data_IF_753405413107
#
_entry.id   IF_753405413107
#
_cell.length_a   1.000
_cell.length_b   1.000
_cell.length_c   1.000
_cell.angle_alpha   90.00
_cell.angle_beta   90.00
_cell.angle_gamma   90.00
#
_symmetry.space_group_name_H-M   'P 1'
#
loop_
_entity.id
_entity.type
_entity.pdbx_description
1 polymer ?
#
# COMPACT_ATOMS: atom_id res chain seq x y z
N UNK A 1 10.72 10.96 -87.57
CA UNK A 1 10.09 11.95 -87.03
C UNK A 1 9.44 11.89 -85.75
N UNK A 2 9.90 12.98 -85.44
CA UNK A 2 9.42 13.17 -83.88
C UNK A 2 8.39 12.69 -82.95
N UNK A 3 8.78 11.94 -81.40
CA UNK A 3 7.35 12.60 -80.82
C UNK A 3 7.18 11.18 -80.17
N UNK A 4 6.74 10.71 -78.85
CA UNK A 4 7.20 11.47 -77.42
C UNK A 4 7.32 10.85 -76.72
N UNK A 5 7.85 10.99 -75.53
CA UNK A 5 7.87 10.31 -74.28
C UNK A 5 6.31 10.51 -73.06
N UNK A 6 6.19 8.95 -72.92
CA UNK A 6 5.13 9.30 -71.51
C UNK A 6 5.97 8.64 -70.37
N UNK A 7 6.22 9.00 -69.23
CA UNK A 7 7.06 8.74 -68.04
C UNK A 7 5.89 8.42 -67.50
N UNK A 8 5.61 6.80 -66.43
CA UNK A 8 5.36 6.90 -65.50
C UNK A 8 6.09 5.91 -64.67
N UNK A 9 6.83 7.29 -64.33
CA UNK A 9 7.57 5.91 -62.81
C UNK A 9 6.88 5.65 -61.61
N UNK A 10 7.04 4.04 -61.19
CA UNK A 10 6.49 3.42 -60.32
C UNK A 10 7.63 3.46 -59.34
N UNK A 11 7.12 4.91 -58.78
CA UNK A 11 7.83 4.45 -56.98
C UNK A 11 7.58 3.63 -55.88
N UNK A 12 8.43 2.58 -55.66
CA UNK A 12 8.56 1.54 -54.60
C UNK A 12 8.71 2.08 -53.61
N UNK A 13 7.47 2.47 -52.57
CA UNK A 13 7.83 2.77 -51.08
C UNK A 13 8.77 1.66 -50.53
N UNK A 14 9.38 2.13 -49.22
CA UNK A 14 10.25 1.86 -48.37
C UNK A 14 9.18 1.23 -47.65
N UNK A 15 9.25 -0.43 -47.16
CA UNK A 15 8.71 -0.66 -46.25
C UNK A 15 9.21 -0.48 -44.96
N UNK A 16 8.40 -0.37 -43.80
CA UNK A 16 9.13 0.23 -42.72
C UNK A 16 9.60 -0.98 -41.65
N UNK A 17 10.43 -0.95 -41.61
CA UNK A 17 11.21 -1.86 -40.36
C UNK A 17 10.18 -1.58 -39.12
N UNK A 18 9.78 -2.51 -38.89
CA UNK A 18 8.81 -2.77 -37.68
C UNK A 18 9.79 -2.99 -36.69
N UNK A 19 10.42 -1.99 -35.68
CA UNK A 19 11.17 -2.08 -34.59
C UNK A 19 10.82 -3.46 -34.03
N UNK A 20 11.63 -4.35 -33.78
CA UNK A 20 11.37 -5.35 -33.10
C UNK A 20 11.23 -5.22 -31.09
N UNK A 21 9.84 -5.57 -31.04
CA UNK A 21 9.84 -4.99 -29.90
C UNK A 21 11.03 -5.94 -29.05
N UNK A 22 11.58 -4.65 -28.13
CA UNK A 22 12.65 -5.37 -26.97
C UNK A 22 12.62 -6.23 -26.01
N UNK A 23 13.00 -7.65 -25.80
CA UNK A 23 12.46 -8.25 -25.02
C UNK A 23 12.15 -7.57 -23.62
N UNK A 24 11.19 -7.11 -22.85
CA UNK A 24 10.82 -6.75 -21.90
C UNK A 24 11.16 -7.54 -20.27
N UNK A 25 12.55 -7.14 -19.52
CA UNK A 25 12.97 -7.54 -18.40
C UNK A 25 11.64 -7.79 -17.50
N UNK A 26 12.33 -8.31 -15.82
CA UNK A 26 11.48 -7.62 -15.23
C UNK A 26 11.90 -6.88 -14.41
N UNK A 27 13.06 -6.82 -14.63
CA UNK A 27 14.10 -5.25 -13.89
C UNK A 27 12.70 -4.16 -14.66
N UNK A 28 12.80 -3.77 -16.13
CA UNK A 28 12.64 -3.18 -16.82
C UNK A 28 10.70 -2.82 -16.79
N UNK A 29 10.05 -3.66 -15.59
CA UNK A 29 8.50 -4.04 -15.55
C UNK A 29 8.61 -3.56 -14.11
N UNK A 30 9.46 -3.07 -13.18
CA UNK A 30 9.08 -2.69 -12.08
C UNK A 30 9.35 -1.16 -11.89
N UNK A 31 8.36 -0.11 -11.47
CA UNK A 31 7.83 1.02 -11.44
C UNK A 31 8.88 1.93 -11.06
N UNK A 32 10.09 1.56 -10.86
CA UNK A 32 11.48 2.24 -9.89
C UNK A 32 12.46 2.49 -10.52
N UNK A 33 12.67 4.01 -10.73
CA UNK A 33 13.73 4.31 -11.24
C UNK A 33 15.16 4.57 -11.04
N UNK A 34 14.70 4.96 -9.65
CA UNK A 34 16.11 5.04 -8.66
C UNK A 34 15.47 5.33 -7.41
N UNK A 35 16.15 5.39 -6.49
CA UNK A 35 16.09 5.99 -4.68
C UNK A 35 17.44 6.30 -4.36
N UNK A 36 17.03 7.56 -4.24
CA UNK A 36 17.65 8.66 -3.58
C UNK A 36 17.48 9.45 -2.57
N UNK A 37 18.44 9.59 -1.27
CA UNK A 37 18.36 10.97 -0.15
C UNK A 37 16.63 10.32 0.59
N UNK A 38 16.22 8.75 0.30
CA UNK A 38 15.40 8.16 1.23
C UNK A 38 14.30 8.30 0.23
N UNK A 39 13.86 8.75 -0.81
CA UNK A 39 13.00 9.18 -1.58
C UNK A 39 13.21 8.70 -2.77
N UNK A 40 11.78 7.84 -3.28
CA UNK A 40 11.57 6.89 -4.88
C UNK A 40 11.59 7.88 -5.70
N UNK A 41 12.35 7.84 -6.56
CA UNK A 41 11.90 7.82 -7.73
C UNK A 41 11.49 6.99 -9.34
N UNK A 42 10.04 7.37 -9.64
CA UNK A 42 9.41 6.47 -10.20
C UNK A 42 9.55 6.84 -11.49
N UNK A 43 9.19 5.57 -12.68
CA UNK A 43 9.92 5.58 -13.81
C UNK A 43 8.47 6.19 -14.83
N UNK A 44 7.90 7.07 -13.91
CA UNK A 44 6.24 7.78 -14.34
C UNK A 44 6.81 9.18 -13.82
N UNK A 45 7.66 9.86 -13.53
CA UNK A 45 8.35 11.06 -13.03
C UNK A 45 7.82 11.36 -11.75
N UNK A 46 7.16 10.36 -10.53
CA UNK A 46 6.35 11.04 -9.44
C UNK A 46 7.83 10.90 -8.47
N UNK A 47 7.78 11.63 -7.15
CA UNK A 47 8.59 11.40 -6.19
C UNK A 47 8.13 11.09 -5.26
N UNK A 48 8.18 9.64 -4.09
CA UNK A 48 7.52 8.92 -3.49
C UNK A 48 8.39 9.13 -1.86
N UNK A 49 7.95 9.48 -1.02
CA UNK A 49 8.71 9.42 0.67
C UNK A 49 7.67 7.84 1.44
N UNK A 50 9.02 6.92 1.98
CA UNK A 50 8.37 5.95 2.40
C UNK A 50 8.69 6.43 4.40
N UNK A 51 7.69 6.47 5.21
CA UNK A 51 8.21 6.34 6.66
C UNK A 51 7.64 5.01 7.08
N UNK A 52 8.67 4.41 8.21
CA UNK A 52 8.28 3.17 8.98
C UNK A 52 7.89 4.03 10.09
N UNK A 53 6.61 3.20 11.03
CA UNK A 53 5.79 3.72 11.87
C UNK A 53 6.12 2.50 13.07
N UNK A 54 6.24 3.14 14.03
CA UNK A 54 6.26 1.99 15.36
C UNK A 54 4.54 2.32 15.82
N UNK A 55 3.61 1.30 15.92
CA UNK A 55 2.24 1.84 15.90
C UNK A 55 2.28 1.75 18.06
N UNK A 56 1.12 2.40 18.62
CA UNK A 56 1.10 1.80 19.74
C UNK A 56 -0.42 1.47 20.26
N UNK A 57 -0.26 0.62 21.44
CA UNK A 57 -1.91 -0.14 21.19
C UNK A 57 -3.31 1.02 21.94
N UNK A 58 -3.89 1.62 20.80
CA UNK A 58 -4.58 1.95 20.82
C UNK A 58 -5.77 1.95 21.69
N UNK A 59 -6.43 0.50 21.96
CA UNK A 59 -7.36 -0.04 22.36
C UNK A 59 -6.99 -0.54 23.97
N UNK A 60 -6.12 -0.06 24.17
CA UNK A 60 -5.52 -0.46 25.69
C UNK A 60 -5.98 1.61 26.41
N UNK A 61 -5.90 2.10 25.39
CA UNK A 61 -5.95 3.43 25.90
C UNK A 61 -7.27 3.89 26.58
N UNK A 62 -7.32 5.15 26.96
CA UNK A 62 -8.62 6.00 27.77
C UNK A 62 -9.15 6.37 27.20
N UNK A 63 -10.80 6.21 26.90
CA UNK A 63 -11.54 7.01 26.17
C UNK A 63 -11.14 8.78 25.64
N UNK A 64 -10.57 9.45 26.63
CA UNK A 64 -9.96 10.64 26.34
C UNK A 64 -8.70 10.91 25.83
N UNK A 65 -7.98 9.78 26.17
CA UNK A 65 -6.58 9.55 24.72
C UNK A 65 -7.12 9.38 24.07
N UNK A 66 -7.61 8.19 23.54
CA UNK A 66 -8.18 7.60 22.22
C UNK A 66 -8.79 8.72 21.56
N UNK A 67 -10.00 9.59 22.04
CA UNK A 67 -10.13 10.96 21.19
C UNK A 67 -9.08 11.92 21.10
N UNK A 68 -8.11 12.07 22.20
CA UNK A 68 -6.90 13.14 21.82
C UNK A 68 -6.06 12.59 20.43
N UNK A 69 -5.76 11.02 20.58
CA UNK A 69 -5.01 10.67 19.09
C UNK A 69 -5.95 11.00 17.88
N UNK A 70 -7.33 10.74 18.12
CA UNK A 70 -8.46 11.06 16.47
C UNK A 70 -8.04 12.53 16.29
N UNK A 71 -8.19 13.07 17.13
CA UNK A 71 -7.83 14.69 16.70
C UNK A 71 -6.53 15.03 16.31
N UNK A 72 -5.70 14.15 16.72
CA UNK A 72 -4.15 14.76 16.41
C UNK A 72 -3.99 14.20 15.30
N UNK A 73 -4.29 13.40 14.49
CA UNK A 73 -4.58 12.70 13.39
C UNK A 73 -5.67 13.29 12.34
N UNK A 74 -6.57 14.00 13.14
CA UNK A 74 -7.50 14.46 12.07
C UNK A 74 -6.57 15.82 11.36
N UNK A 75 -5.93 16.39 12.82
CA UNK A 75 -5.34 17.86 12.19
C UNK A 75 -4.20 17.14 11.01
N UNK A 76 -3.59 16.41 11.35
CA UNK A 76 -2.67 15.43 10.46
C UNK A 76 -3.12 15.72 8.68
N UNK A 77 -4.40 14.94 8.52
CA UNK A 77 -4.23 15.18 7.32
C UNK A 77 -4.95 16.27 6.61
N UNK A 78 -5.33 17.36 7.79
CA UNK A 78 -5.88 18.85 7.28
C UNK A 78 -4.69 19.28 6.26
N UNK A 79 -3.37 18.78 6.43
CA UNK A 79 -1.91 19.41 6.26
C UNK A 79 -1.12 18.02 5.44
N UNK A 80 -1.56 17.09 5.69
CA UNK A 80 -0.68 15.95 4.87
C UNK A 80 -1.17 16.45 3.34
N UNK A 81 0.47 15.77 2.62
CA UNK A 81 0.00 15.44 1.30
C UNK A 81 -1.35 14.79 0.67
N UNK A 82 -1.45 15.17 -0.45
CA UNK A 82 -2.81 14.94 -1.22
C UNK A 82 -3.19 13.65 -1.61
N UNK A 83 -2.16 12.47 -1.48
CA UNK A 83 -1.84 11.38 -2.06
C UNK A 83 -1.70 10.73 -0.73
N UNK A 84 -1.94 9.71 0.07
CA UNK A 84 -1.78 8.83 0.94
C UNK A 84 -2.04 7.29 0.73
N UNK A 85 -0.59 6.54 1.24
CA UNK A 85 -1.03 5.18 1.29
C UNK A 85 -0.36 4.48 2.60
N UNK A 86 -1.27 4.11 3.31
CA UNK A 86 -0.70 3.84 4.82
C UNK A 86 -0.84 2.06 4.42
N UNK A 87 0.54 1.53 4.56
CA UNK A 87 0.82 0.16 4.26
C UNK A 87 1.29 -0.54 5.67
N UNK A 88 0.26 -1.68 5.77
CA UNK A 88 0.96 -2.66 6.49
C UNK A 88 1.36 -4.75 6.02
N UNK A 89 2.84 -4.70 6.11
CA UNK A 89 3.31 -5.80 5.82
C UNK A 89 3.43 -7.29 6.98
N UNK A 90 2.95 -7.69 6.74
CA UNK A 90 3.02 -9.07 8.18
C UNK A 90 4.32 -9.96 7.73
N UNK A 91 5.22 -10.60 8.42
CA UNK A 91 6.36 -11.12 8.34
C UNK A 91 5.93 -12.06 9.12
N UNK A 92 6.66 -13.18 8.93
CA UNK A 92 6.52 -14.49 10.01
C UNK A 92 8.23 -13.94 11.03
N UNK A 93 7.55 -13.83 12.20
CA UNK A 93 8.28 -13.29 13.21
C UNK A 93 9.86 -13.46 13.49
N UNK A 94 10.65 -12.45 12.80
CA UNK A 94 12.23 -13.21 12.38
C UNK A 94 12.99 -13.08 14.68
N UNK A 95 12.25 -14.77 15.12
CA UNK A 95 12.57 -14.85 16.41
C UNK A 95 14.57 -15.14 16.66
N UNK A 96 15.04 -15.07 15.74
CA UNK A 96 16.79 -15.49 15.30
C UNK A 96 17.27 -14.77 15.85
N UNK A 97 17.05 -13.38 16.00
CA UNK A 97 17.99 -12.31 16.88
C UNK A 97 17.73 -12.99 18.68
N UNK A 98 16.34 -13.49 18.95
CA UNK A 98 16.11 -13.29 20.25
C UNK A 98 16.98 -14.51 20.66
N UNK A 99 16.77 -16.05 19.41
CA UNK A 99 17.20 -17.38 19.90
C UNK A 99 18.99 -16.70 19.59
N UNK A 100 19.38 -16.49 19.11
CA UNK A 100 21.25 -15.66 18.62
C UNK A 100 20.97 -15.12 20.48
N UNK A 101 20.60 -14.45 20.51
CA UNK A 101 20.76 -13.65 21.87
C UNK A 101 20.51 -14.62 23.08
N UNK A 102 19.46 -15.04 22.96
CA UNK A 102 19.34 -16.21 23.99
C UNK A 102 20.41 -17.58 24.08
N UNK A 103 20.87 -17.91 23.08
CA UNK A 103 22.64 -18.71 22.96
C UNK A 103 23.65 -18.49 23.12
N UNK A 104 23.09 -16.59 23.47
CA UNK A 104 25.10 -16.16 23.69
C UNK A 104 24.56 -16.16 25.26
N UNK A 105 23.77 -16.07 25.98
CA UNK A 105 23.23 -16.32 27.18
C UNK A 105 23.71 -17.29 27.80
N UNK A 106 23.14 -18.47 26.79
CA UNK A 106 23.01 -20.22 27.54
C UNK A 106 24.64 -20.27 27.00
N UNK A 107 25.49 -19.88 26.03
CA UNK A 107 27.29 -19.91 25.92
C UNK A 107 28.00 -19.28 27.42
N UNK A 108 27.61 -18.02 27.93
CA UNK A 108 28.03 -17.49 28.67
C UNK A 108 27.17 -17.77 30.51
N UNK A 109 26.52 -19.01 30.09
CA UNK A 109 25.60 -20.08 32.08
C UNK A 109 26.51 -20.84 32.14
N UNK A 110 27.07 -20.53 33.27
CA UNK A 110 28.08 -21.92 34.23
C UNK A 110 27.50 -22.67 34.93
N UNK A 111 26.18 -22.41 35.34
CA UNK A 111 25.30 -23.64 36.35
C UNK A 111 24.89 -24.74 34.89
N UNK A 112 25.13 -25.91 35.47
CA UNK A 112 24.61 -27.05 34.18
C UNK A 112 23.11 -26.96 34.59
N UNK A 113 22.01 -26.76 35.77
CA UNK A 113 20.70 -26.81 35.61
C UNK A 113 20.11 -25.27 34.92
N UNK A 114 20.80 -24.81 35.10
CA UNK A 114 20.27 -23.08 34.54
C UNK A 114 20.90 -23.05 32.99
N UNK A 115 21.81 -23.78 32.51
CA UNK A 115 22.00 -24.62 31.26
C UNK A 115 20.72 -25.50 30.62
N UNK A 116 20.08 -26.32 31.34
CA UNK A 116 19.17 -27.07 30.86
C UNK A 116 18.03 -26.75 30.77
N UNK A 117 17.27 -25.68 31.77
CA UNK A 117 16.11 -24.80 31.51
C UNK A 117 16.23 -23.91 30.70
N UNK A 118 17.24 -22.99 29.97
CA UNK A 118 17.84 -22.22 28.98
C UNK A 118 17.64 -22.88 27.42
N UNK A 119 18.29 -24.28 27.68
CA UNK A 119 18.13 -24.81 26.45
C UNK A 119 16.39 -25.40 26.29
N UNK A 120 15.69 -25.94 27.19
CA UNK A 120 14.34 -26.14 27.20
C UNK A 120 14.15 -24.80 26.74
N UNK A 121 14.13 -23.51 27.32
CA UNK A 121 13.72 -21.92 26.65
C UNK A 121 13.50 -21.74 25.52
N UNK A 122 14.66 -21.93 25.25
CA UNK A 122 14.98 -22.18 23.28
C UNK A 122 14.31 -22.96 22.32
N UNK A 123 14.08 -24.23 23.06
CA UNK A 123 13.20 -24.95 22.49
C UNK A 123 11.70 -24.79 22.19
N UNK A 124 10.73 -24.37 23.58
CA UNK A 124 10.11 -23.75 23.63
C UNK A 124 9.75 -22.85 22.80
N UNK A 125 10.70 -21.39 22.52
CA UNK A 125 10.31 -20.62 21.64
C UNK A 125 10.33 -20.69 20.62
N UNK A 126 11.72 -21.85 19.88
CA UNK A 126 11.46 -21.79 18.71
C UNK A 126 9.65 -22.98 18.19
N UNK A 127 9.56 -23.74 18.97
CA UNK A 127 8.07 -24.25 19.01
C UNK A 127 7.17 -23.44 18.75
N UNK A 128 7.00 -22.17 19.84
CA UNK A 128 6.05 -21.57 19.82
C UNK A 128 6.22 -20.52 18.18
N UNK A 129 7.36 -20.08 18.25
CA UNK A 129 7.83 -19.41 17.06
C UNK A 129 7.62 -19.77 15.70
N UNK A 130 6.98 -21.14 15.48
CA UNK A 130 7.31 -21.72 14.41
C UNK A 130 5.39 -22.24 14.24
N UNK A 131 4.71 -21.83 15.77
CA UNK A 131 3.54 -21.58 14.69
C UNK A 131 2.60 -20.78 15.01
N UNK A 132 3.10 -19.42 15.80
CA UNK A 132 1.91 -18.18 15.85
C UNK A 132 2.54 -16.91 15.66
N UNK A 133 4.01 -16.46 15.61
CA UNK A 133 4.75 -15.46 15.93
C UNK A 133 4.34 -14.78 14.46
N UNK A 134 3.87 -13.73 14.58
CA UNK A 134 3.77 -12.64 13.25
C UNK A 134 4.34 -11.20 13.38
N UNK A 135 5.10 -10.72 13.12
CA UNK A 135 5.80 -9.43 13.08
C UNK A 135 5.21 -8.74 11.69
N UNK A 136 5.07 -7.68 12.51
CA UNK A 136 4.12 -6.27 11.47
C UNK A 136 4.79 -5.29 11.01
N UNK A 137 5.19 -4.48 10.08
CA UNK A 137 5.85 -3.68 10.08
C UNK A 137 4.74 -2.24 8.99
N UNK A 138 4.91 -1.67 9.64
CA UNK A 138 3.40 -0.09 9.32
C UNK A 138 4.47 0.74 8.76
N UNK A 139 3.98 1.56 7.65
CA UNK A 139 4.34 2.52 6.76
C UNK A 139 3.15 3.48 5.92
N UNK A 140 3.74 4.86 6.39
CA UNK A 140 2.89 6.07 5.77
C UNK A 140 3.70 6.75 4.20
N UNK A 141 3.31 6.27 3.35
CA UNK A 141 3.83 6.56 2.12
C UNK A 141 2.86 7.81 1.74
N UNK A 142 3.92 8.94 0.77
CA UNK A 142 2.88 9.91 0.59
C UNK A 142 3.72 10.15 -1.34
N UNK A 143 3.44 11.06 -1.83
CA UNK A 143 3.99 11.46 -3.47
C UNK A 143 3.82 13.20 -3.12
N UNK A 144 5.11 13.71 -3.74
CA UNK A 144 4.92 14.63 -4.22
C UNK A 144 4.24 15.33 -4.85
N UNK A 145 3.37 16.31 -4.83
CA UNK A 145 2.33 16.89 -5.55
C UNK A 145 2.53 18.46 -5.62
N UNK A 146 2.94 18.71 -7.18
CA UNK A 146 2.60 20.10 -7.60
C UNK A 146 2.21 21.10 -7.01
N UNK A 147 2.39 22.50 -6.52
CA UNK A 147 1.12 23.50 -5.98
C UNK A 147 0.73 23.70 -7.17
N UNK A 148 1.23 24.42 -8.55
CA UNK A 148 0.94 24.65 -9.58
C UNK A 148 1.46 23.52 -10.75
N UNK A 149 0.87 23.22 -11.55
CA UNK A 149 0.87 21.40 -12.71
C UNK A 149 1.84 22.66 -13.64
N UNK A 150 1.59 23.81 -14.06
CA UNK A 150 2.29 24.41 -14.91
C UNK A 150 3.15 24.75 -14.61
N UNK A 151 4.14 24.79 -13.60
CA UNK A 151 5.26 25.44 -13.15
C UNK A 151 6.21 24.29 -13.08
N UNK A 152 7.41 23.92 -13.50
CA UNK A 152 8.79 23.18 -13.60
C UNK A 152 9.60 23.22 -12.33
N UNK A 153 9.00 22.76 -11.15
CA UNK A 153 9.89 22.97 -10.02
C UNK A 153 11.13 22.51 -10.34
N UNK A 154 12.09 23.10 -9.50
CA UNK A 154 13.69 22.48 -9.53
C UNK A 154 13.26 20.94 -8.45
N UNK A 155 14.54 20.10 -8.59
CA UNK A 155 14.45 18.70 -8.20
C UNK A 155 14.42 18.99 -6.85
N UNK A 156 15.69 20.17 -6.14
CA UNK A 156 15.53 20.86 -4.83
C UNK A 156 14.46 21.12 -4.10
N UNK A 157 13.44 21.77 -4.89
CA UNK A 157 12.38 22.28 -4.55
C UNK A 157 11.59 20.97 -4.01
N UNK A 158 11.31 19.85 -4.68
CA UNK A 158 10.62 18.58 -4.34
C UNK A 158 11.22 18.14 -2.82
N UNK A 159 12.26 18.08 -3.35
CA UNK A 159 12.99 17.04 -2.10
C UNK A 159 13.17 17.88 -0.74
N UNK A 160 12.92 19.82 -0.82
CA UNK A 160 12.37 19.94 0.27
C UNK A 160 11.29 19.84 0.85
N UNK A 161 10.44 19.95 -0.13
CA UNK A 161 9.09 20.02 0.19
C UNK A 161 8.49 18.49 0.38
N UNK A 162 8.88 17.68 0.33
CA UNK A 162 8.85 15.99 1.12
C UNK A 162 9.55 15.81 1.99
N UNK A 163 10.59 16.69 2.53
CA UNK A 163 11.30 16.61 3.76
C UNK A 163 10.40 17.58 4.80
N UNK A 164 9.80 18.38 4.39
CA UNK A 164 9.39 19.20 5.46
C UNK A 164 7.85 18.47 5.44
N UNK A 165 7.01 17.71 4.65
CA UNK A 165 6.22 16.82 4.89
C UNK A 165 6.20 15.72 5.73
N UNK A 166 7.50 14.85 5.67
CA UNK A 166 7.98 14.18 6.73
C UNK A 166 8.03 14.41 7.85
N UNK A 167 8.80 15.68 8.32
CA UNK A 167 9.10 16.21 9.46
C UNK A 167 7.21 16.49 9.81
N UNK A 168 6.52 17.33 9.14
CA UNK A 168 5.30 17.43 9.63
C UNK A 168 4.35 15.40 9.87
N UNK A 169 4.24 14.93 9.14
CA UNK A 169 4.27 13.42 9.78
C UNK A 169 4.80 13.17 10.92
N UNK A 170 6.00 13.40 11.28
CA UNK A 170 6.74 12.88 12.37
C UNK A 170 6.35 13.67 13.62
N UNK A 171 6.09 14.73 13.50
CA UNK A 171 5.21 15.36 14.71
C UNK A 171 3.74 15.56 14.91
N UNK A 172 3.02 14.78 13.80
CA UNK A 172 1.57 14.54 14.55
C UNK A 172 1.47 13.24 14.61
N UNK A 173 2.28 12.45 14.24
CA UNK A 173 2.46 10.92 14.60
C UNK A 173 2.75 10.72 15.81
N UNK A 174 3.64 11.60 16.28
CA UNK A 174 4.06 11.53 17.71
C UNK A 174 3.01 12.10 18.55
N UNK A 175 2.61 12.93 18.21
CA UNK A 175 1.02 13.95 19.04
C UNK A 175 0.24 12.18 19.23
N UNK A 176 0.19 11.38 18.21
CA UNK A 176 -0.68 10.37 18.27
C UNK A 176 -0.17 9.33 19.15
N UNK A 177 0.66 9.04 19.36
CA UNK A 177 1.76 8.50 20.37
C UNK A 177 2.84 7.70 19.81
N UNK A 178 2.59 7.84 18.13
CA UNK A 178 3.41 6.97 17.56
C UNK A 178 4.98 7.13 17.19
N UNK A 179 5.85 6.22 17.10
CA UNK A 179 6.91 6.87 17.19
C UNK A 179 7.59 6.61 15.11
N UNK A 180 8.50 7.01 14.71
CA UNK A 180 8.69 7.27 13.27
C UNK A 180 10.50 6.83 13.56
N UNK A 181 10.39 5.82 13.21
CA UNK A 181 11.79 5.00 13.00
C UNK A 181 12.59 5.53 12.11
N UNK A 182 13.88 5.94 12.72
CA UNK A 182 15.14 6.39 12.02
C UNK A 182 15.81 5.19 11.58
N UNK A 183 16.04 5.60 10.57
CA UNK A 183 17.41 4.60 9.93
C UNK A 183 18.69 5.53 9.19
N UNK A 184 19.73 4.24 10.02
CA UNK A 184 21.01 5.35 9.46
C UNK A 184 21.91 5.47 7.82
N UNK A 185 20.79 4.62 7.17
CA UNK A 185 20.32 4.63 5.94
C UNK A 185 19.14 4.90 5.63
N UNK A 186 18.45 5.83 4.44
CA UNK A 186 17.21 6.03 4.07
C UNK A 186 17.21 5.29 3.35
N UNK A 187 17.96 5.25 2.07
CA UNK A 187 17.94 4.64 0.69
C UNK A 187 18.17 3.39 0.95
N UNK A 188 18.75 2.74 1.85
CA UNK A 188 19.41 1.16 1.91
C UNK A 188 17.27 1.40 2.76
N UNK A 189 17.51 1.50 3.68
CA UNK A 189 15.73 1.17 4.44
C UNK A 189 14.65 1.21 3.12
N UNK A 190 14.80 2.26 2.40
CA UNK A 190 13.87 2.08 1.45
C UNK A 190 13.56 0.94 0.56
N UNK A 191 15.06 0.95 -0.32
CA UNK A 191 15.34 -0.52 -0.95
C UNK A 191 15.03 -1.66 0.12
N UNK A 192 15.25 -1.96 1.11
CA UNK A 192 14.66 -3.10 2.11
C UNK A 192 13.22 -3.35 1.98
N UNK A 193 12.21 -2.04 1.52
CA UNK A 193 11.08 -2.42 2.19
C UNK A 193 10.53 -2.64 0.84
N UNK A 194 11.07 -2.58 0.01
CA UNK A 194 10.92 -2.75 -1.58
C UNK A 194 11.20 -4.30 -1.80
N UNK A 195 12.75 -4.46 -1.70
CA UNK A 195 13.12 -6.10 -1.69
C UNK A 195 12.53 -6.86 -0.82
N UNK A 196 11.80 -6.77 0.84
CA UNK A 196 10.92 -7.45 1.28
C UNK A 196 9.51 -7.48 0.58
N UNK A 197 9.07 -6.97 0.11
CA UNK A 197 7.67 -7.10 -0.50
C UNK A 197 7.41 -7.68 -1.79
N UNK A 198 8.67 -7.36 -2.41
CA UNK A 198 9.02 -8.10 -3.83
C UNK A 198 9.53 -9.27 -3.15
N UNK A 199 10.18 -10.11 -2.93
CA UNK A 199 10.97 -10.95 -2.51
C UNK A 199 10.56 -11.55 -0.91
N UNK A 200 9.63 -11.71 -0.66
CA UNK A 200 8.93 -12.04 0.60
C UNK A 200 9.52 -13.42 1.65
N UNK A 201 9.42 -14.80 0.82
CA UNK A 201 10.50 -15.76 0.61
C UNK A 201 11.92 -15.82 1.18
N UNK A 202 12.35 -15.28 -0.36
CA UNK A 202 13.70 -14.99 -0.38
C UNK A 202 14.16 -14.39 0.77
N UNK A 203 13.74 -12.97 0.89
CA UNK A 203 14.33 -12.12 1.78
C UNK A 203 14.68 -12.31 2.84
N UNK A 204 14.38 -13.73 3.59
CA UNK A 204 14.69 -14.45 4.84
C UNK A 204 15.65 -15.33 4.78
N UNK A 205 15.74 -15.80 3.73
CA UNK A 205 17.17 -16.73 3.21
C UNK A 205 18.63 -15.78 3.43
N UNK A 206 17.76 -14.68 1.87
CA UNK A 206 19.19 -14.19 1.47
C UNK A 206 18.37 -12.69 1.96
N UNK A 207 18.92 -12.10 3.27
CA UNK A 207 18.80 -10.50 3.47
C UNK A 207 19.54 -9.88 2.15
N UNK A 208 19.34 -8.49 1.92
CA UNK A 208 19.10 -7.36 1.52
C UNK A 208 21.00 -7.07 1.01
N UNK A 209 21.47 -7.03 2.00
CA UNK A 209 23.00 -7.22 2.17
C UNK A 209 23.75 -8.21 1.18
N UNK A 210 23.81 -9.15 1.73
CA UNK A 210 23.88 -10.40 0.98
C UNK A 210 23.50 -10.37 -0.80
N UNK A 211 22.18 -10.06 -1.16
CA UNK A 211 21.66 -9.97 -2.28
C UNK A 211 22.36 -8.78 -2.87
N UNK A 212 22.46 -7.78 -2.52
CA UNK A 212 23.78 -6.61 -3.19
C UNK A 212 25.03 -7.31 -3.41
N UNK A 213 25.67 -7.83 -2.49
CA UNK A 213 26.96 -8.54 -2.72
C UNK A 213 26.96 -9.34 -4.26
N UNK A 214 25.99 -9.94 -4.43
CA UNK A 214 25.85 -11.32 -4.94
C UNK A 214 25.69 -10.80 -6.52
N UNK A 215 24.95 -9.43 -6.50
CA UNK A 215 24.75 -8.57 -7.67
C UNK A 215 26.27 -8.06 -7.92
N UNK A 216 26.77 -7.47 -7.34
CA UNK A 216 27.99 -6.79 -7.34
C UNK A 216 29.17 -7.46 -8.06
N UNK A 217 29.15 -9.16 -7.44
CA UNK A 217 30.28 -9.96 -7.53
C UNK A 217 29.73 -10.44 -9.00
N UNK A 218 28.43 -10.91 -9.68
CA UNK A 218 28.49 -10.95 -10.65
C UNK A 218 28.85 -10.20 -12.04
N UNK A 219 28.44 -8.65 -12.02
CA UNK A 219 29.55 -7.74 -12.55
C UNK A 219 30.61 -8.01 -13.01
N UNK A 220 31.21 -7.80 -11.61
CA UNK A 220 33.02 -8.27 -11.45
C UNK A 220 33.09 -9.74 -11.97
N UNK A 221 32.35 -10.57 -12.19
CA UNK A 221 32.52 -11.72 -13.37
C UNK A 221 32.13 -11.96 -14.52
N UNK A 222 31.56 -10.72 -14.76
CA UNK A 222 31.39 -10.37 -16.51
C UNK A 222 32.19 -9.30 -16.89
N UNK A 223 33.45 -8.86 -16.32
CA UNK A 223 34.25 -7.64 -16.69
C UNK A 223 33.25 -6.95 -16.80
N UNK A 224 32.24 -5.98 -16.21
CA UNK A 224 31.37 -5.09 -16.27
C UNK A 224 31.74 -4.32 -15.42
N UNK A 225 32.94 -4.04 -14.86
CA UNK A 225 33.55 -3.15 -13.72
C UNK A 225 33.28 -1.46 -14.10
N UNK A 226 33.36 -1.37 -15.10
CA UNK A 226 32.53 0.23 -15.56
C UNK A 226 31.28 0.35 -15.13
N UNK A 227 30.18 -0.39 -14.75
CA UNK A 227 28.85 -0.37 -14.75
C UNK A 227 28.48 -0.61 -13.13
N UNK A 228 29.80 -0.67 -12.70
CA UNK A 228 28.98 -0.32 -11.15
C UNK A 228 28.81 0.28 -10.48
N UNK A 229 28.84 1.49 -10.84
CA UNK A 229 28.11 2.96 -10.67
C UNK A 229 26.98 3.21 -11.27
N UNK A 230 26.38 2.53 -12.40
CA UNK A 230 25.34 2.53 -12.96
C UNK A 230 24.20 1.38 -13.05
N UNK A 231 24.66 0.55 -11.75
CA UNK A 231 23.86 -0.64 -11.51
C UNK A 231 22.15 0.50 -11.30
N UNK A 232 21.23 -0.22 -11.77
CA UNK A 232 19.50 -0.21 -11.64
C UNK A 232 19.44 -0.57 -10.39
N UNK A 233 18.87 0.05 -10.08
CA UNK A 233 18.11 -0.26 -8.51
C UNK A 233 17.13 -1.56 -8.84
N UNK A 234 16.78 -1.81 -9.87
CA UNK A 234 15.49 -2.76 -9.86
C UNK A 234 16.32 -3.78 -9.83
N UNK A 235 17.47 -4.07 -10.63
CA UNK A 235 18.48 -5.50 -10.29
C UNK A 235 18.30 -5.87 -8.98
N UNK A 236 18.64 -5.00 -8.06
CA UNK A 236 18.34 -5.54 -6.23
C UNK A 236 17.36 -5.76 -5.99
N UNK A 237 16.11 -5.36 -6.65
CA UNK A 237 14.78 -5.36 -6.16
C UNK A 237 14.10 -6.62 -6.76
N UNK A 238 13.97 -6.65 -8.25
CA UNK A 238 13.27 -7.81 -8.84
C UNK A 238 13.09 -9.37 -8.57
N UNK A 239 12.32 -9.85 -8.25
CA UNK A 239 12.20 -10.94 -7.92
C UNK A 239 12.63 -12.13 -8.77
N UNK A 240 13.03 -13.08 -8.64
CA UNK A 240 13.69 -14.21 -9.87
C UNK A 240 12.69 -14.37 -11.06
N UNK A 241 11.32 -14.49 -10.37
CA UNK A 241 10.36 -14.84 -11.57
C UNK A 241 8.95 -14.54 -10.74
N UNK A 242 8.35 -13.84 -11.63
CA UNK A 242 6.53 -13.56 -11.60
C UNK A 242 5.51 -14.04 -12.92
N UNK A 243 4.79 -14.93 -12.57
CA UNK A 243 3.58 -15.35 -13.26
C UNK A 243 2.55 -14.53 -13.17
N UNK A 244 2.05 -13.86 -14.06
CA UNK A 244 0.53 -12.56 -14.16
C UNK A 244 0.04 -13.69 -15.34
N UNK A 245 -0.25 -15.15 -15.68
CA UNK A 245 -0.95 -15.79 -16.49
C UNK A 245 -2.07 -16.08 -15.93
N UNK A 246 -2.58 -16.02 -14.75
CA UNK A 246 -3.41 -17.09 -13.83
C UNK A 246 -4.58 -15.44 -13.99
N UNK A 247 -6.09 -15.92 -13.83
CA UNK A 247 -6.70 -14.76 -13.41
C UNK A 247 -6.95 -14.24 -11.93
N UNK A 248 -6.86 -15.11 -11.21
CA UNK A 248 -7.20 -15.54 -9.60
C UNK A 248 -6.15 -14.75 -8.64
N UNK A 249 -5.13 -14.73 -9.52
CA UNK A 249 -3.42 -14.97 -8.67
C UNK A 249 -2.46 -14.38 -9.37
N UNK A 250 -1.41 -14.07 -8.62
CA UNK A 250 -0.12 -13.43 -9.43
C UNK A 250 0.76 -14.99 -8.62
N UNK A 251 1.69 -15.49 -9.51
CA UNK A 251 3.02 -15.74 -9.19
C UNK A 251 4.32 -15.78 -8.82
N UNK A 252 5.09 -15.39 -7.40
CA UNK A 252 6.29 -14.65 -7.51
C UNK A 252 7.22 -15.42 -6.30
N UNK A 253 7.99 -15.64 -7.07
CA UNK A 253 9.31 -16.64 -6.63
C UNK A 253 8.37 -17.79 -5.87
N UNK A 254 7.48 -18.65 -6.55
CA UNK A 254 6.58 -19.80 -6.54
C UNK A 254 5.63 -19.50 -5.37
N UNK A 255 5.59 -18.50 -4.54
CA UNK A 255 4.73 -17.97 -3.95
C UNK A 255 3.35 -17.60 -4.31
N UNK A 256 2.15 -17.79 -4.21
CA UNK A 256 0.85 -17.18 -4.84
C UNK A 256 0.33 -16.24 -3.73
N UNK A 257 -0.03 -14.89 -4.80
CA UNK A 257 -0.52 -13.57 -4.26
C UNK A 257 -1.89 -13.61 -4.68
N UNK A 258 -2.75 -13.46 -4.14
CA UNK A 258 -3.94 -12.61 -4.30
C UNK A 258 -4.47 -11.02 -4.04
N UNK A 259 -4.85 -10.55 -4.95
CA UNK A 259 -5.49 -9.21 -4.89
C UNK A 259 -6.92 -9.17 -4.69
N UNK A 260 -7.17 -8.72 -3.46
CA UNK A 260 -8.51 -7.96 -2.88
C UNK A 260 -8.92 -6.75 -2.63
N UNK A 261 -10.42 -5.91 -3.01
CA UNK A 261 -10.60 -4.89 -2.94
C UNK A 261 -11.93 -4.74 -2.15
N UNK A 262 -12.40 -3.81 -1.23
CA UNK A 262 -13.67 -3.73 -0.96
C UNK A 262 -14.20 -2.51 -1.93
N UNK A 263 -15.20 -3.25 -2.91
CA UNK A 263 -15.56 -2.15 -3.56
C UNK A 263 -16.43 -1.00 -2.86
N UNK A 264 -16.91 0.00 -3.90
CA UNK A 264 -17.74 1.27 -3.51
C UNK A 264 -18.92 1.08 -2.94
N UNK A 265 -19.89 -0.11 -3.03
CA UNK A 265 -20.84 -0.88 -2.23
C UNK A 265 -20.44 -1.61 -1.67
N UNK A 266 -19.35 -2.30 -1.30
CA UNK A 266 -19.05 -3.32 -0.67
C UNK A 266 -19.02 -2.81 1.03
N UNK A 267 -18.96 -1.92 1.51
CA UNK A 267 -19.52 -1.12 2.93
C UNK A 267 -20.62 -0.86 3.10
N UNK A 268 -21.39 -1.69 4.22
CA UNK A 268 -22.79 -1.23 4.25
C UNK A 268 -22.93 -0.05 5.61
N UNK A 269 -24.18 0.33 5.55
CA UNK A 269 -24.25 1.28 6.22
C UNK A 269 -23.76 1.44 7.83
N UNK A 270 -23.51 0.09 8.27
CA UNK A 270 -23.03 0.25 9.62
C UNK A 270 -21.40 -0.86 9.65
N UNK A 271 -20.79 -0.46 9.47
CA UNK A 271 -19.35 -1.23 9.90
C UNK A 271 -18.70 -0.74 11.32
N UNK A 272 -18.49 -2.23 12.31
CA UNK A 272 -18.45 -1.84 13.47
C UNK A 272 -17.51 -1.10 13.78
N UNK A 273 -16.64 0.17 14.41
CA UNK A 273 -15.30 0.27 14.99
C UNK A 273 -14.25 -0.84 15.27
N UNK A 274 -13.18 -0.58 14.87
CA UNK A 274 -12.10 -1.25 15.21
C UNK A 274 -12.28 -2.77 13.77
N UNK A 275 -13.17 -2.81 12.73
CA UNK A 275 -12.97 -3.38 11.53
C UNK A 275 -11.39 -4.26 11.25
N UNK A 276 -10.67 -2.93 11.13
CA UNK A 276 -9.35 -2.98 10.72
C UNK A 276 -8.25 -3.39 11.54
N UNK A 277 -8.36 -3.06 13.07
CA UNK A 277 -7.81 -4.26 14.09
C UNK A 277 -7.85 -5.52 13.72
N UNK A 278 -9.06 -6.02 12.62
CA UNK A 278 -8.88 -7.86 12.59
C UNK A 278 -8.28 -7.87 11.35
N UNK A 279 -8.59 -7.07 10.36
CA UNK A 279 -7.44 -7.24 9.51
C UNK A 279 -6.17 -7.73 9.42
N UNK A 280 -5.41 -6.50 10.61
CA UNK A 280 -3.90 -6.60 11.17
C UNK A 280 -3.85 -7.82 11.95
N UNK A 281 -4.86 -8.21 12.41
CA UNK A 281 -4.61 -9.30 13.42
C UNK A 281 -4.99 -10.78 12.86
N UNK A 282 -5.00 -10.62 11.43
CA UNK A 282 -5.74 -11.76 10.49
C UNK A 282 -4.82 -12.78 10.20
N UNK A 283 -3.01 -12.60 10.55
CA UNK A 283 -2.26 -13.87 10.61
C UNK A 283 -0.85 -13.27 9.84
N UNK A 284 0.09 -14.30 9.37
CA UNK A 284 0.70 -14.58 8.79
C UNK A 284 0.49 -14.11 6.92
N UNK A 285 0.81 -12.96 6.02
CA UNK A 285 0.78 -13.46 4.57
C UNK A 285 -0.36 -12.82 4.20
N UNK A 286 -0.85 -11.64 5.26
CA UNK A 286 -2.20 -10.59 4.73
C UNK A 286 -1.46 -9.05 5.05
N UNK A 287 -1.51 -8.61 3.66
CA UNK A 287 -1.23 -7.27 4.12
C UNK A 287 -1.90 -6.49 3.59
N UNK A 288 -1.87 -5.24 3.71
CA UNK A 288 -3.23 -3.93 3.78
C UNK A 288 -2.26 -2.91 2.86
N UNK A 289 -3.17 -2.59 2.34
CA UNK A 289 -2.61 -1.16 1.63
C UNK A 289 -4.20 -0.38 1.84
N UNK A 290 -4.24 1.25 2.44
CA UNK A 290 -5.35 1.70 2.65
C UNK A 290 -4.61 3.37 2.05
N UNK A 291 -5.54 3.37 1.10
CA UNK A 291 -5.63 5.09 0.10
C UNK A 291 -6.27 5.93 0.64
N UNK A 292 -5.28 7.28 1.07
CA UNK A 292 -6.20 8.12 0.91
C UNK A 292 -6.04 9.13 -0.14
N UNK A 293 -7.28 10.19 -0.83
CA UNK A 293 -6.54 11.32 -1.56
C UNK A 293 -7.78 12.33 -1.33
N UNK A 294 -7.25 13.43 -0.94
CA UNK A 294 -7.79 14.42 -1.03
C UNK A 294 -8.22 15.24 -1.73
N UNK A 295 -9.41 15.44 -1.69
CA UNK A 295 -9.76 16.26 -2.93
C UNK A 295 -10.06 17.77 -3.15
N UNK A 296 -10.11 18.91 -3.79
CA UNK A 296 -10.47 20.04 -3.67
C UNK A 296 -11.85 20.53 -3.11
N UNK A 297 -11.95 21.26 -2.29
CA UNK A 297 -13.57 21.60 -1.74
C UNK A 297 -14.45 22.14 -2.75
N UNK A 298 -14.01 23.48 -3.23
CA UNK A 298 -14.96 23.73 -4.40
C UNK A 298 -15.32 22.99 -5.41
N UNK A 299 -14.50 21.81 -5.76
CA UNK A 299 -14.51 20.79 -7.09
C UNK A 299 -15.45 19.91 -6.93
N UNK A 300 -15.48 19.64 -4.88
CA UNK A 300 -16.66 18.31 -4.32
C UNK A 300 -17.63 18.88 -4.28
N UNK A 301 -17.43 20.54 -4.14
CA UNK A 301 -19.01 21.05 -3.28
C UNK A 301 -19.79 20.96 -4.66
N UNK A 302 -18.74 21.79 -5.99
CA UNK A 302 -19.97 21.56 -6.95
C UNK A 302 -20.76 20.64 -7.84
N UNK A 303 -19.93 19.94 -7.73
CA UNK A 303 -20.19 18.04 -8.16
C UNK A 303 -21.54 17.72 -7.18
N UNK A 304 -21.45 17.89 -5.88
CA UNK A 304 -22.02 16.84 -4.98
C UNK A 304 -23.37 17.80 -4.82
N UNK A 305 -23.63 19.25 -5.33
CA UNK A 305 -24.68 19.93 -5.43
C UNK A 305 -25.69 19.92 -7.01
N UNK A 306 -24.25 19.09 -7.80
CA UNK A 306 -25.32 18.93 -9.47
C UNK A 306 -26.21 17.81 -8.70
N UNK A 307 -25.20 16.67 -8.35
CA UNK A 307 -25.85 15.33 -8.28
C UNK A 307 -26.86 15.51 -7.37
N UNK A 308 -27.14 16.34 -6.26
CA UNK A 308 -28.04 15.96 -5.28
C UNK A 308 -29.44 16.87 -5.81
N UNK A 309 -29.04 17.30 -7.16
CA UNK A 309 -29.81 18.37 -8.09
C UNK A 309 -30.79 17.37 -8.90
N UNK A 310 -29.76 16.00 -9.36
CA UNK A 310 -30.03 15.10 -10.06
C UNK A 310 -30.87 14.38 -9.78
N UNK A 311 -30.81 13.87 -8.79
CA UNK A 311 -31.08 12.54 -7.79
C UNK A 311 -32.37 13.29 -7.17
N UNK A 312 -32.93 14.58 -6.99
CA UNK A 312 -33.78 14.96 -6.34
C UNK A 312 -34.93 14.84 -7.75
N UNK A 313 -34.55 15.33 -9.21
CA UNK A 313 -35.22 15.52 -9.33
C UNK A 313 -35.56 13.90 -10.54
N UNK A 314 -34.98 13.20 -10.56
CA UNK A 314 -35.43 11.59 -10.72
C UNK A 314 -35.97 10.94 -9.15
N UNK A 315 -36.23 11.67 -8.44
CA UNK A 315 -36.96 11.23 -7.18
C UNK A 315 -38.55 11.37 -7.41
N UNK A 316 -38.96 12.99 -7.32
CA UNK A 316 -40.27 13.49 -8.13
C UNK A 316 -40.28 12.65 -9.08
N UNK A 317 -40.12 12.00 -10.50
CA UNK A 317 -40.27 11.13 -11.02
C UNK A 317 -40.33 9.24 -10.81
N UNK A 318 -39.93 9.08 -9.89
CA UNK A 318 -39.88 7.46 -9.24
C UNK A 318 -41.09 7.35 -8.36
N UNK A 319 -41.93 6.18 -8.73
CA UNK A 319 -42.89 5.87 -7.63
C UNK A 319 -42.27 5.72 -6.43
N UNK A 320 -43.13 5.60 -5.18
CA UNK A 320 -42.77 5.19 -3.81
C UNK A 320 -42.88 3.88 -3.49
N UNK A 321 -43.34 2.87 -4.32
CA UNK A 321 -43.18 1.77 -4.18
C UNK A 321 -41.88 1.12 -5.05
N UNK A 322 -40.57 1.43 -5.39
CA UNK A 322 -39.04 0.99 -6.02
C UNK A 322 -38.59 1.19 -5.25
N UNK A 323 -37.73 0.37 -5.07
CA UNK A 323 -36.62 0.17 -4.26
C UNK A 323 -35.66 1.06 -4.67
N UNK A 324 -36.06 1.50 -6.15
CA UNK A 324 -35.10 2.79 -6.64
C UNK A 324 -35.28 4.42 -5.91
N UNK A 325 -36.61 4.21 -5.47
CA UNK A 325 -36.82 5.64 -4.74
C UNK A 325 -36.18 5.61 -3.48
N UNK A 326 -35.99 4.19 -2.68
CA UNK A 326 -34.88 4.63 -1.72
C UNK A 326 -33.12 4.38 -1.58
N UNK A 327 -32.83 4.15 -2.62
CA UNK A 327 -32.04 4.30 -3.18
C UNK A 327 -31.75 5.64 -3.62
N UNK A 328 -32.27 6.21 -4.03
CA UNK A 328 -32.32 7.60 -5.23
C UNK A 328 -32.16 8.45 -3.26
N UNK A 329 -33.12 8.36 -2.49
CA UNK A 329 -33.45 9.20 -1.26
C UNK A 329 -32.48 9.27 -0.49
N UNK A 330 -31.88 7.80 -0.11
CA UNK A 330 -30.51 7.60 0.90
C UNK A 330 -29.14 8.35 -0.22
N UNK A 331 -29.02 8.31 -1.32
CA UNK A 331 -28.15 8.76 -1.89
C UNK A 331 -28.35 10.81 -1.67
N UNK A 332 -29.29 11.04 -1.66
CA UNK A 332 -29.65 12.44 -1.70
C UNK A 332 -29.60 12.86 -0.06
N UNK A 333 -30.09 12.00 0.71
CA UNK A 333 -29.54 12.05 2.31
C UNK A 333 -28.02 12.40 2.60
N UNK A 334 -27.15 10.76 2.19
CA UNK A 334 -25.84 10.96 1.95
C UNK A 334 -24.80 12.05 1.49
N UNK A 335 -25.62 12.63 0.07
CA UNK A 335 -25.12 13.73 -0.20
C UNK A 335 -25.04 15.02 0.55
N UNK A 336 -26.55 15.31 0.98
CA UNK A 336 -26.38 16.56 2.40
C UNK A 336 -25.41 16.79 3.24
N UNK A 337 -25.62 15.20 3.77
CA UNK A 337 -24.36 14.89 5.11
C UNK A 337 -22.94 15.39 4.76
N UNK A 338 -22.85 14.75 3.55
CA UNK A 338 -21.07 15.45 3.05
C UNK A 338 -21.09 17.16 2.61
N UNK A 339 -22.11 17.37 1.78
CA UNK A 339 -22.24 19.28 2.01
C UNK A 339 -22.07 19.69 3.37
N UNK A 340 -22.94 19.03 3.93
CA UNK A 340 -22.74 19.90 5.61
C UNK A 340 -21.47 19.48 5.97
N UNK A 341 -20.90 18.46 6.37
CA UNK A 341 -19.45 18.34 6.54
C UNK A 341 -18.50 19.57 6.05
N UNK A 342 -18.51 19.56 4.69
CA UNK A 342 -17.58 20.39 3.76
C UNK A 342 -17.55 22.16 4.17
N UNK A 343 -19.01 22.09 4.59
CA UNK A 343 -19.46 23.35 5.14
C UNK A 343 -18.71 24.04 6.55
N UNK A 344 -18.70 22.44 7.58
CA UNK A 344 -18.43 22.62 8.55
C UNK A 344 -16.85 22.48 9.21
N UNK A 345 -15.92 22.81 7.52
CA UNK A 345 -14.48 23.04 7.36
C UNK A 345 -13.42 21.45 7.58
N UNK A 346 -14.14 20.31 7.14
CA UNK A 346 -14.14 19.07 6.96
C UNK A 346 -13.28 18.93 5.65
N UNK A 347 -12.39 18.13 5.18
CA UNK A 347 -11.85 17.55 4.08
C UNK A 347 -12.52 16.45 3.36
N UNK A 348 -12.47 16.75 2.66
CA UNK A 348 -13.08 15.14 1.55
C UNK A 348 -11.68 14.64 0.82
N UNK A 349 -12.00 12.87 1.10
CA UNK A 349 -11.14 11.79 0.77
C UNK A 349 -11.84 11.14 -0.05
N UNK A 350 -11.73 10.39 -1.46
CA UNK A 350 -11.32 9.13 -1.78
C UNK A 350 -10.49 7.97 -0.62
N UNK A 351 -11.23 7.00 -0.59
CA UNK A 351 -10.95 6.08 0.15
C UNK A 351 -10.63 5.14 -0.37
N UNK A 352 -9.82 3.97 -0.51
CA UNK A 352 -9.54 2.89 -0.91
C UNK A 352 -8.67 1.79 -0.08
N UNK A 353 -9.20 0.60 -0.23
CA UNK A 353 -8.82 -0.78 0.64
C UNK A 353 -8.33 -1.20 -0.38
N UNK A 354 -6.85 -2.33 -0.22
CA UNK A 354 -6.22 -2.89 -0.86
C UNK A 354 -6.28 -4.24 0.30
N UNK A 355 -6.26 -5.46 -0.26
CA UNK A 355 -5.54 -6.54 0.67
C UNK A 355 -4.85 -7.43 -0.28
N UNK A 356 -3.42 -7.85 0.31
CA UNK A 356 -2.84 -8.51 -0.52
C UNK A 356 -2.73 -10.38 0.65
N UNK A 357 -3.46 -11.20 0.00
CA UNK A 357 -3.43 -12.57 0.97
C UNK A 357 -2.51 -13.14 0.09
N UNK A 358 -1.10 -13.98 0.48
CA UNK A 358 -0.09 -14.85 0.12
C UNK A 358 -0.31 -15.88 0.68
N UNK A 359 0.03 -17.54 0.21
CA UNK A 359 0.46 -18.57 0.60
C UNK A 359 1.41 -19.85 0.01
N UNK A 360 1.72 -20.62 0.21
CA UNK A 360 2.53 -21.37 -0.78
C UNK A 360 1.87 -22.24 -1.23
N UNK A 361 0.45 -22.47 -1.16
CA UNK A 361 0.20 -23.28 -2.23
C UNK A 361 -1.54 -22.56 -2.34
N UNK A 362 -1.56 -23.43 -3.71
CA UNK A 362 -3.15 -22.69 -4.24
C UNK A 362 -4.35 -22.92 -3.36
N UNK A 363 -4.36 -23.94 -2.78
CA UNK A 363 -5.56 -24.48 -1.67
C UNK A 363 -5.43 -23.91 -0.51
N UNK A 364 -4.55 -23.42 -0.06
CA UNK A 364 -4.37 -22.38 1.41
C UNK A 364 -4.66 -21.74 0.72
N UNK A 365 -4.13 -20.81 -0.35
CA UNK A 365 -4.85 -19.20 -0.56
C UNK A 365 -5.98 -19.01 -0.89
N UNK A 366 -7.05 -20.14 -1.67
CA UNK A 366 -8.37 -20.22 -1.71
C UNK A 366 -9.16 -20.25 -0.23
N UNK A 367 -8.56 -21.29 0.59
CA UNK A 367 -9.24 -21.14 1.84
C UNK A 367 -8.87 -20.08 2.47
N UNK A 368 -7.41 -19.26 2.60
CA UNK A 368 -7.45 -17.98 3.65
C UNK A 368 -8.33 -16.60 2.80
N UNK A 369 -8.45 -16.87 1.32
CA UNK A 369 -9.08 -15.68 0.93
C UNK A 369 -10.91 -15.89 1.36
N UNK A 370 -11.36 -17.21 1.12
CA UNK A 370 -12.55 -17.37 2.06
C UNK A 370 -12.84 -16.78 3.30
N UNK A 371 -11.52 -17.39 4.28
CA UNK A 371 -11.79 -17.12 5.34
C UNK A 371 -11.83 -15.81 5.64
N UNK A 372 -11.16 -14.69 4.93
CA UNK A 372 -11.26 -13.53 4.78
C UNK A 372 -12.24 -12.91 4.57
N UNK A 373 -12.96 -13.39 3.89
CA UNK A 373 -13.94 -12.79 3.11
C UNK A 373 -14.92 -13.12 4.41
N UNK A 374 -15.28 -14.09 4.88
CA UNK A 374 -16.21 -14.54 5.94
C UNK A 374 -16.00 -13.73 7.14
N UNK A 375 -14.96 -13.61 7.30
CA UNK A 375 -14.35 -12.46 8.61
C UNK A 375 -14.88 -10.67 7.77
N UNK A 376 -14.79 -10.65 7.18
CA UNK A 376 -15.05 -8.88 6.48
C UNK A 376 -16.88 -8.98 6.53
N UNK A 377 -17.40 -10.29 5.75
CA UNK A 377 -18.94 -9.69 6.32
C UNK A 377 -19.57 -10.00 7.58
N UNK A 378 -18.62 -10.71 8.39
CA UNK A 378 -19.10 -10.20 10.03
C UNK A 378 -19.05 -8.62 10.20
N UNK A 379 -18.53 -8.27 9.59
CA UNK A 379 -18.36 -6.68 9.64
C UNK A 379 -18.80 -6.08 8.90
N UNK A 380 -19.68 -6.49 8.30
CA UNK A 380 -20.71 -5.72 7.02
C UNK A 380 -19.77 -5.63 6.14
N UNK A 381 -18.68 -5.45 5.71
CA UNK A 381 -17.54 -5.69 4.38
C UNK A 381 -17.87 -7.14 3.51
N UNK A 382 -18.07 -6.89 2.14
CA UNK A 382 -17.75 -7.26 1.15
C UNK A 382 -16.75 -6.92 0.59
N UNK A 383 -15.62 -8.41 0.13
CA UNK A 383 -15.09 -8.38 -0.16
C UNK A 383 -14.58 -9.12 -1.75
N UNK A 384 -14.06 -8.09 -2.75
CA UNK A 384 -14.39 -9.06 -3.91
C UNK A 384 -12.82 -8.96 -4.08
N UNK A 385 -12.40 -10.19 -4.89
CA UNK A 385 -11.12 -10.32 -5.91
C UNK A 385 -11.02 -9.67 -6.84
N UNK A 386 -9.63 -9.41 -7.22
CA UNK A 386 -9.07 -8.30 -8.85
C UNK A 386 -8.92 -9.19 -9.53
N UNK A 387 -10.09 -9.93 -10.00
CA UNK A 387 -10.23 -11.38 -11.05
C UNK A 387 -9.82 -10.57 -12.02
N UNK A 388 -8.62 -11.00 -13.17
CA UNK A 388 -8.25 -10.54 -14.34
C UNK A 388 -7.61 -8.96 -14.08
N UNK A 389 -7.46 -8.67 -12.61
CA UNK A 389 -6.62 -7.24 -12.54
C UNK A 389 -5.93 -7.68 -11.66
N UNK A 390 -5.15 -8.82 -11.13
CA UNK A 390 -4.55 -9.36 -10.42
C UNK A 390 -2.85 -8.54 -10.63
N UNK A 391 -2.28 -8.21 -11.71
CA UNK A 391 -1.42 -7.46 -12.12
C UNK A 391 -1.54 -6.17 -11.78
N UNK A 392 -2.56 -5.16 -11.91
CA UNK A 392 -2.52 -4.22 -11.39
C UNK A 392 -2.69 -3.97 -10.30
N UNK A 393 -3.50 -5.14 -9.24
CA UNK A 393 -3.33 -5.21 -7.83
C UNK A 393 -2.09 -5.21 -7.23
N UNK A 394 -0.88 -6.18 -8.07
CA UNK A 394 0.44 -6.04 -7.31
C UNK A 394 1.51 -4.72 -7.58
N UNK A 395 0.80 -4.30 -8.77
CA UNK A 395 1.34 -2.71 -8.82
C UNK A 395 0.86 -1.89 -8.21
N UNK A 396 -0.53 -1.93 -7.70
CA UNK A 396 -0.59 -0.62 -6.56
C UNK A 396 -0.48 -1.43 -5.19
N UNK A 397 -0.32 -2.54 -4.99
CA UNK A 397 0.44 -3.20 -3.73
C UNK A 397 2.02 -2.31 -3.07
N UNK A 398 3.04 -1.82 -4.67
CA UNK A 398 4.28 -1.63 -4.15
C UNK A 398 3.75 -0.01 -2.97
N UNK A 399 4.39 0.28 -2.28
CA UNK A 399 4.61 1.32 -1.46
C UNK A 399 5.18 2.31 -2.36
N UNK A 400 4.22 2.76 -3.36
CA UNK A 400 4.49 4.04 -4.28
C UNK A 400 3.10 4.88 -4.29
N UNK A 401 2.42 4.96 -3.27
CA UNK A 401 1.27 5.52 -3.44
C UNK A 401 0.19 5.93 -4.54
N UNK A 402 0.16 4.78 -5.19
CA UNK A 402 -0.34 4.64 -6.98
C UNK A 402 -1.59 3.41 -6.90
N UNK A 403 -2.51 3.78 -6.95
CA UNK A 403 -3.91 2.85 -7.10
C UNK A 403 -4.05 2.94 -8.45
N UNK A 404 -4.12 1.42 -9.40
CA UNK A 404 -4.33 1.85 -10.47
C UNK A 404 -6.04 2.54 -10.85
N UNK A 405 -5.74 3.05 -11.74
CA UNK A 405 -7.54 3.84 -11.99
C UNK A 405 -8.72 3.12 -12.43
N UNK A 406 -8.42 1.57 -12.99
CA UNK A 406 -9.87 0.54 -12.61
C UNK A 406 -10.36 0.37 -11.14
N UNK A 407 -8.78 -0.06 -10.57
CA UNK A 407 -9.60 -0.54 -9.26
C UNK A 407 -9.44 0.42 -8.46
N UNK A 408 -9.18 1.84 -8.30
CA UNK A 408 -9.67 3.07 -7.54
C UNK A 408 -11.41 3.26 -8.04
N UNK A 409 -11.44 3.09 -9.32
CA UNK A 409 -12.84 3.50 -9.81
C UNK A 409 -13.82 2.15 -9.44
N UNK A 410 -13.80 0.78 -8.69
CA UNK A 410 -14.44 -0.15 -8.40
C UNK A 410 -14.41 0.11 -6.50
N UNK A 411 -13.14 0.65 -6.30
CA UNK A 411 -13.17 0.77 -4.78
C UNK A 411 -13.03 2.20 -4.24
N UNK A 412 -13.43 3.26 -5.03
CA UNK A 412 -13.89 4.61 -4.23
C UNK A 412 -14.86 4.27 -3.07
N UNK A 413 -13.95 5.05 -2.24
CA UNK A 413 -15.43 5.71 -0.88
C UNK A 413 -15.49 6.92 -0.54
N UNK A 414 -16.38 7.90 -0.69
CA UNK A 414 -16.36 9.02 -0.08
C UNK A 414 -16.52 9.30 1.28
N UNK A 415 -15.33 9.89 1.74
CA UNK A 415 -15.05 9.81 3.40
C UNK A 415 -14.70 11.48 3.49
N UNK A 416 -15.46 12.00 4.91
CA UNK A 416 -15.07 13.17 5.49
C UNK A 416 -13.96 12.89 6.60
N UNK A 417 -13.11 14.44 6.96
CA UNK A 417 -12.15 14.36 7.81
C UNK A 417 -12.38 13.52 9.38
N UNK A 418 -13.48 13.55 9.58
CA UNK A 418 -14.30 13.54 11.30
C UNK A 418 -14.77 12.43 11.06
N UNK A 419 -15.45 11.82 9.68
CA UNK A 419 -16.13 10.69 9.22
C UNK A 419 -17.64 10.30 10.47
N UNK A 420 -18.11 11.25 10.96
CA UNK A 420 -19.33 10.97 12.09
C UNK A 420 -20.15 10.27 12.19
N UNK A 421 -20.95 9.85 10.95
CA UNK A 421 -22.02 9.07 10.76
C UNK A 421 -22.51 8.75 9.07
N UNK A 422 -21.40 7.80 8.79
CA UNK A 422 -21.36 6.67 7.93
C UNK A 422 -20.04 5.58 8.61
N UNK A 423 -20.52 4.63 9.45
CA UNK A 423 -20.38 3.55 9.66
C UNK A 423 -18.80 3.06 9.08
N UNK A 424 -17.97 3.75 9.10
CA UNK A 424 -16.57 3.04 8.85
C UNK A 424 -15.74 4.60 9.83
N UNK A 425 -15.27 4.14 10.61
CA UNK A 425 -14.32 5.18 11.77
C UNK A 425 -13.54 5.74 10.47
N UNK A 426 -13.79 7.34 10.87
CA UNK A 426 -13.05 8.32 10.83
C UNK A 426 -11.17 8.36 11.40
N UNK A 427 -10.15 9.03 10.97
CA UNK A 427 -8.68 8.97 11.56
C UNK A 427 -8.57 8.15 12.65
N UNK A 428 -9.90 7.79 13.62
CA UNK A 428 -10.02 6.50 14.62
C UNK A 428 -9.39 5.11 14.08
N UNK A 429 -9.92 4.45 12.79
CA UNK A 429 -9.56 3.42 12.08
C UNK A 429 -8.25 3.74 11.15
N UNK A 430 -7.31 4.72 10.90
CA UNK A 430 -6.38 5.25 10.30
C UNK A 430 -5.59 5.26 11.58
N UNK A 431 -5.69 5.81 12.38
CA UNK A 431 -4.66 5.89 13.86
C UNK A 431 -4.65 4.37 13.97
N UNK A 432 -5.96 3.57 14.42
CA UNK A 432 -5.73 2.44 14.48
C UNK A 432 -4.93 1.31 13.86
N UNK A 433 -5.12 1.48 12.92
CA UNK A 433 -3.88 1.00 11.63
C UNK A 433 -2.75 1.19 11.95
N UNK A 434 -2.39 2.38 12.17
CA UNK A 434 -0.85 2.68 12.92
C UNK A 434 -1.10 3.12 14.73
N UNK A 435 -1.87 1.64 15.32
CA UNK A 435 -1.97 1.89 16.74
C UNK A 435 -2.31 -0.14 16.85
N UNK A 436 -1.07 -0.54 17.21
CA UNK A 436 -1.79 -2.45 17.53
C UNK A 436 -2.51 -2.86 18.28
N UNK A 437 -3.41 -3.16 17.92
CA UNK A 437 -4.14 -4.16 18.94
C UNK A 437 -3.49 -5.98 18.92
N UNK A 438 -2.17 -5.62 19.28
CA UNK A 438 -1.64 -7.22 20.25
C UNK A 438 -2.32 -7.16 20.83
N UNK A 439 -3.24 -8.51 20.34
CA UNK A 439 -3.43 -9.31 22.00
C UNK A 439 -2.14 -10.03 22.14
N UNK A 440 -1.32 -10.54 23.38
CA UNK A 440 -0.94 -10.53 23.55
C UNK A 440 -0.96 -11.85 24.12
#
# INVERSE_FOLDING_TARGET
MVSKEDTSSATSKPVSRKKRKKDQTLEDYLPVEKIANGIVYTTDGRYVKILEIEPINFLLRSAREQQGIIYSFISYLKISPVKLQIKMISKKADINKHLEQSQLELERETDPHCQELQRDYIQFVQNLSSREAVSRRFFLIFEYEPFNANRKEEEREILAALETASQTAKTFLYQCGNEVVSHDNEDEFTTDVLYTLLNRTLCTEVPLSNRISTVLSAYTKENRMEELDHIRINEFLAPESVDFKHSHYVQINGLYHSYLLVPSDGYKNRVTPGWLSLLVNAGEGIDIDFFLQKQPKDKIQQRLGQQIRINRSKLKDASDTNTDYDDLDSAIRSGYFLKQGLANNEDFYYMNLLITITASTLEELQWRIQEMKKLLISQDMNLHSCYFLQEQGFLSSLPLANLDKKLFKLSKRNVLTSGRQAAIPSSATVSAMITESSLG
#
